data_IF_772198133007
#
_entry.id   IF_772198133007
#
_cell.length_a   1.000
_cell.length_b   1.000
_cell.length_c   1.000
_cell.angle_alpha   90.00
_cell.angle_beta   90.00
_cell.angle_gamma   90.00
#
_symmetry.space_group_name_H-M   'P 1'
#
loop_
_entity.id
_entity.type
_entity.pdbx_description
1 polymer ?
#
# COMPACT_ATOMS: atom_id res chain seq x y z
N UNK A 1 -39.50 -16.18 -13.79
CA UNK A 1 -39.62 -15.46 -12.63
C UNK A 1 -38.00 -16.10 -11.47
N UNK A 2 -37.83 -17.34 -11.21
CA UNK A 2 -36.91 -17.70 -10.33
C UNK A 2 -35.56 -17.25 -10.97
N UNK A 3 -34.84 -17.29 -12.28
CA UNK A 3 -34.21 -16.99 -12.97
C UNK A 3 -33.48 -15.84 -12.80
N UNK A 4 -34.42 -14.83 -13.05
CA UNK A 4 -34.17 -13.43 -13.20
C UNK A 4 -34.54 -12.48 -11.04
N UNK A 5 -34.66 -13.60 -10.25
CA UNK A 5 -34.27 -13.44 -8.99
C UNK A 5 -33.20 -13.68 -8.62
N UNK A 6 -32.62 -14.78 -9.10
CA UNK A 6 -31.09 -15.10 -8.96
C UNK A 6 -30.08 -14.36 -9.40
N UNK A 7 -30.52 -13.92 -11.08
CA UNK A 7 -29.52 -12.94 -11.31
C UNK A 7 -29.56 -10.97 -10.26
N UNK A 8 -30.78 -10.96 -9.65
CA UNK A 8 -30.67 -9.94 -8.74
C UNK A 8 -30.07 -10.26 -7.85
N UNK A 9 -30.27 -11.30 -7.25
CA UNK A 9 -29.55 -11.51 -6.23
C UNK A 9 -28.08 -11.63 -6.29
N UNK A 10 -27.24 -12.11 -7.34
CA UNK A 10 -25.97 -12.52 -8.02
C UNK A 10 -25.45 -10.61 -8.11
N UNK A 11 -26.42 -10.17 -8.39
CA UNK A 11 -25.86 -8.91 -9.24
C UNK A 11 -26.21 -7.85 -7.27
N UNK A 12 -26.74 -7.97 -6.75
CA UNK A 12 -26.97 -7.23 -5.58
C UNK A 12 -25.99 -7.73 -4.41
N UNK A 13 -25.33 -9.26 -4.73
CA UNK A 13 -24.06 -9.58 -4.30
C UNK A 13 -22.92 -8.84 -4.35
N UNK A 14 -22.76 -8.95 -5.95
CA UNK A 14 -21.82 -8.24 -6.52
C UNK A 14 -21.77 -6.49 -6.23
N UNK A 15 -22.67 -5.79 -6.07
CA UNK A 15 -23.03 -4.52 -5.91
C UNK A 15 -22.72 -4.62 -4.72
N UNK A 16 -23.12 -4.97 -3.56
CA UNK A 16 -22.65 -4.46 -2.08
C UNK A 16 -21.89 -5.31 -1.27
N UNK A 17 -20.97 -6.10 -2.18
CA UNK A 17 -19.69 -6.45 -2.03
C UNK A 17 -18.79 -6.07 -2.43
N UNK A 18 -19.01 -4.69 -3.13
CA UNK A 18 -18.00 -4.47 -4.17
C UNK A 18 -17.41 -2.75 -2.96
N UNK A 19 -18.21 -2.50 -1.86
CA UNK A 19 -17.10 -1.83 -0.82
C UNK A 19 -15.98 -2.42 -0.72
N UNK A 20 -15.07 -1.79 -1.59
CA UNK A 20 -13.36 -2.37 -0.76
C UNK A 20 -13.20 -2.35 0.55
N UNK A 21 -13.91 -1.84 1.09
CA UNK A 21 -14.23 -2.33 2.97
C UNK A 21 -13.97 -3.78 2.83
N UNK A 22 -13.11 -4.30 3.35
CA UNK A 22 -12.54 -5.84 3.44
C UNK A 22 -14.09 -5.93 4.08
N UNK A 23 -15.00 -7.09 3.75
CA UNK A 23 -16.22 -7.25 4.91
C UNK A 23 -15.64 -8.33 5.92
N UNK A 24 -14.89 -7.79 6.98
CA UNK A 24 -14.40 -8.56 8.15
C UNK A 24 -15.93 -9.65 8.30
N UNK A 25 -15.63 -10.68 7.52
CA UNK A 25 -16.35 -12.15 7.85
C UNK A 25 -16.69 -12.21 8.94
N UNK A 26 -17.59 -11.90 9.91
CA UNK A 26 -18.59 -12.70 11.11
C UNK A 26 -18.76 -11.72 12.27
N UNK A 27 -19.33 -11.90 12.60
CA UNK A 27 -19.63 -10.93 14.19
C UNK A 27 -19.08 -12.47 15.66
N UNK A 28 -18.77 -13.62 15.03
CA UNK A 28 -18.80 -14.67 16.01
C UNK A 28 -17.38 -14.85 15.57
N UNK A 29 -16.78 -14.81 15.12
CA UNK A 29 -14.80 -15.01 14.90
C UNK A 29 -14.33 -14.85 16.05
N UNK A 30 -14.04 -15.57 17.03
CA UNK A 30 -12.95 -15.31 18.23
C UNK A 30 -12.03 -14.49 17.89
N UNK A 31 -11.67 -13.08 18.47
CA UNK A 31 -10.64 -12.47 18.04
C UNK A 31 -9.55 -13.03 17.80
N UNK A 32 -8.69 -14.05 16.74
CA UNK A 32 -7.75 -13.92 16.35
C UNK A 32 -6.52 -13.85 17.20
N UNK A 33 -5.86 -14.80 18.05
CA UNK A 33 -4.95 -14.07 18.81
C UNK A 33 -3.97 -13.19 18.47
N UNK A 34 -3.40 -11.76 19.72
CA UNK A 34 -2.86 -10.95 18.52
C UNK A 34 -2.14 -11.30 18.10
N UNK A 35 -1.57 -10.73 16.80
CA UNK A 35 -0.25 -11.48 16.00
C UNK A 35 0.81 -11.09 17.05
N UNK A 36 1.48 -11.66 17.15
CA UNK A 36 3.06 -11.86 17.93
C UNK A 36 4.17 -11.09 17.26
N UNK A 37 3.87 -10.10 17.72
CA UNK A 37 4.23 -8.15 17.34
C UNK A 37 5.74 -9.16 17.00
N UNK A 38 6.70 -9.22 17.69
CA UNK A 38 8.05 -9.47 17.78
C UNK A 38 8.27 -10.73 16.38
N UNK A 39 7.35 -11.73 16.58
CA UNK A 39 7.49 -12.40 14.83
C UNK A 39 7.57 -11.41 13.51
N UNK A 40 6.62 -10.52 13.63
CA UNK A 40 6.41 -9.84 12.88
C UNK A 40 7.19 -8.66 12.54
N UNK A 41 7.75 -8.00 13.81
CA UNK A 41 9.22 -7.02 13.61
C UNK A 41 10.04 -7.66 14.06
N UNK A 42 11.31 -8.19 13.47
CA UNK A 42 12.37 -8.38 13.93
C UNK A 42 13.30 -7.28 13.86
N UNK A 43 14.06 -6.86 15.13
CA UNK A 43 14.56 -5.80 15.23
C UNK A 43 16.25 -6.38 15.16
N UNK A 44 17.16 -6.31 14.38
CA UNK A 44 18.40 -6.58 14.53
C UNK A 44 19.51 -5.51 14.39
N UNK A 45 18.96 -4.26 14.72
CA UNK A 45 20.03 -3.28 14.91
C UNK A 45 20.09 -2.83 16.16
N UNK A 46 21.15 -1.64 16.26
CA UNK A 46 21.49 -1.37 17.38
C UNK A 46 20.89 -0.14 17.92
N UNK A 47 19.67 0.32 17.49
CA UNK A 47 18.80 1.22 17.55
C UNK A 47 17.44 0.55 18.07
N UNK A 48 16.89 1.10 19.32
CA UNK A 48 15.60 0.75 19.91
C UNK A 48 14.18 1.06 19.33
N UNK A 49 13.31 0.27 18.99
CA UNK A 49 11.88 0.76 18.53
C UNK A 49 11.17 0.72 20.05
N UNK A 50 9.82 2.34 19.81
CA UNK A 50 9.06 2.62 20.61
C UNK A 50 7.62 1.62 20.13
N UNK A 51 7.29 1.39 21.55
CA UNK A 51 5.62 0.44 20.88
C UNK A 51 5.26 0.86 19.70
N UNK A 52 4.70 2.27 19.51
CA UNK A 52 4.16 2.85 18.56
C UNK A 52 4.67 2.57 17.63
N UNK A 53 6.07 2.64 16.92
CA UNK A 53 7.28 2.37 16.52
C UNK A 53 6.90 0.91 15.83
N UNK A 54 6.72 -0.35 16.65
CA UNK A 54 6.60 -1.87 16.51
C UNK A 54 5.08 -2.06 15.90
N UNK A 55 4.36 -1.28 16.58
CA UNK A 55 2.86 -1.33 16.12
C UNK A 55 2.47 -0.64 14.34
N UNK A 56 3.51 0.26 14.06
CA UNK A 56 2.96 0.59 12.84
C UNK A 56 3.73 0.10 12.20
N UNK A 57 4.86 -0.78 12.30
CA UNK A 57 5.61 -1.54 11.22
C UNK A 57 4.92 -2.82 11.11
N UNK A 58 3.97 -3.39 12.73
CA UNK A 58 3.91 -4.55 12.08
C UNK A 58 2.24 -4.38 11.03
N UNK A 59 1.95 -3.50 10.91
CA UNK A 59 0.96 -3.08 9.82
C UNK A 59 1.91 -3.92 8.55
N UNK A 60 3.03 -3.63 8.61
CA UNK A 60 3.77 -4.48 7.18
C UNK A 60 4.06 -2.85 6.16
N UNK A 61 4.61 -3.60 5.33
CA UNK A 61 5.70 -2.34 4.44
C UNK A 61 4.46 -2.10 3.08
N UNK A 62 3.78 -3.00 3.43
CA UNK A 62 2.47 -2.90 1.98
C UNK A 62 1.23 -2.08 2.17
N UNK A 63 1.45 -1.72 3.83
CA UNK A 63 0.39 -0.56 4.01
C UNK A 63 -0.09 0.57 3.49
N UNK A 64 -0.83 1.04 3.04
CA UNK A 64 -0.97 2.55 2.31
C UNK A 64 -1.73 3.53 3.75
N UNK A 65 -0.94 4.34 3.85
CA UNK A 65 -1.99 5.44 4.53
C UNK A 65 -2.64 5.93 4.14
N UNK A 66 -3.71 6.36 4.43
CA UNK A 66 -4.50 7.61 3.78
C UNK A 66 -4.24 8.73 3.33
N UNK A 67 -4.30 9.05 1.89
CA UNK A 67 -3.92 10.35 1.51
C UNK A 67 -5.14 11.36 2.22
N UNK A 68 -4.64 12.61 2.32
CA UNK A 68 -4.90 14.01 3.39
C UNK A 68 -5.72 14.25 2.09
N UNK A 69 -5.40 14.54 1.06
CA UNK A 69 -6.18 15.11 -0.25
C UNK A 69 -6.29 14.25 -1.14
N UNK A 70 -6.85 13.79 -2.06
CA UNK A 70 -7.84 13.31 -2.72
C UNK A 70 -7.45 14.23 -3.95
N UNK A 71 -6.27 13.39 -4.99
CA UNK A 71 -5.60 13.77 -5.95
C UNK A 71 -6.28 14.02 -7.25
N UNK A 72 -7.74 15.05 -6.89
CA UNK A 72 -8.70 15.40 -8.26
C UNK A 72 -8.13 15.75 -9.56
N UNK A 73 -6.80 16.35 -9.61
CA UNK A 73 -6.66 16.69 -11.28
C UNK A 73 -5.83 15.35 -11.97
N UNK A 74 -5.15 14.74 -11.03
CA UNK A 74 -4.88 13.46 -11.51
C UNK A 74 -5.98 12.48 -12.24
N UNK A 75 -6.95 12.46 -11.40
CA UNK A 75 -8.12 11.61 -11.73
C UNK A 75 -8.77 11.84 -13.17
N UNK A 76 -8.72 13.40 -12.72
CA UNK A 76 -9.59 14.04 -14.42
C UNK A 76 -8.72 13.92 -15.46
N UNK A 77 -7.46 14.14 -14.93
CA UNK A 77 -6.45 14.09 -16.14
C UNK A 77 -6.12 12.59 -16.72
N UNK A 78 -6.21 11.95 -16.18
CA UNK A 78 -5.86 10.65 -15.84
C UNK A 78 -7.30 9.86 -16.71
N UNK A 79 -8.48 9.85 -16.31
CA UNK A 79 -9.78 9.93 -17.12
C UNK A 79 -10.03 10.30 -18.34
N UNK A 80 -9.71 11.81 -18.65
CA UNK A 80 -9.41 12.56 -20.05
C UNK A 80 -8.21 11.69 -20.91
N UNK A 81 -7.58 11.61 -20.63
CA UNK A 81 -6.40 10.57 -21.33
C UNK A 81 -6.59 9.17 -21.84
N UNK A 82 -7.50 8.99 -20.71
CA UNK A 82 -8.23 7.22 -21.21
C UNK A 82 -9.20 7.22 -22.29
N UNK A 83 -10.17 8.61 -22.10
CA UNK A 83 -11.21 8.81 -23.26
C UNK A 83 -11.21 9.37 -23.97
N UNK A 84 -9.83 10.00 -24.43
CA UNK A 84 -9.19 10.80 -25.57
C UNK A 84 -9.57 10.47 -27.45
N UNK A 85 -9.68 8.28 -27.30
CA UNK A 85 -9.80 8.20 -28.16
C UNK A 85 -11.66 7.36 -28.50
N UNK A 86 -12.33 7.89 -27.41
CA UNK A 86 -13.76 7.00 -27.18
C UNK A 86 -14.45 8.01 -27.79
N UNK A 87 -15.84 7.89 -28.40
CA UNK A 87 -16.83 8.23 -28.97
C UNK A 87 -17.33 9.09 -28.29
N UNK A 88 -17.53 10.65 -28.44
CA UNK A 88 -17.91 12.02 -27.74
C UNK A 88 -19.01 11.83 -26.68
N UNK A 89 -20.08 11.47 -27.50
CA UNK A 89 -20.92 11.20 -26.46
C UNK A 89 -20.85 10.31 -25.57
N UNK A 90 -19.99 9.05 -25.76
CA UNK A 90 -19.81 7.89 -24.46
C UNK A 90 -18.94 8.63 -23.50
N UNK A 91 -17.91 9.53 -24.26
CA UNK A 91 -16.77 10.18 -22.90
C UNK A 91 -17.81 11.08 -22.64
N UNK A 92 -18.68 11.88 -23.00
CA UNK A 92 -19.85 13.25 -22.20
C UNK A 92 -20.27 12.28 -21.18
N UNK A 93 -20.76 11.19 -21.04
CA UNK A 93 -21.73 10.36 -20.13
C UNK A 93 -20.78 10.37 -19.25
N UNK A 94 -19.45 9.46 -19.64
CA UNK A 94 -18.52 9.23 -18.21
C UNK A 94 -17.90 10.39 -17.34
N UNK A 95 -17.66 11.42 -18.44
CA UNK A 95 -17.03 12.90 -17.04
C UNK A 95 -18.34 13.23 -16.56
N UNK A 96 -19.52 13.38 -16.94
CA UNK A 96 -20.50 13.29 -16.48
C UNK A 96 -20.82 12.61 -15.20
N UNK A 97 -20.88 11.70 -14.98
CA UNK A 97 -20.66 10.84 -14.05
C UNK A 97 -19.95 10.88 -13.12
N UNK A 98 -18.47 10.88 -13.45
CA UNK A 98 -17.71 11.20 -13.07
C UNK A 98 -17.59 13.09 -11.91
N UNK A 99 -18.05 13.84 -12.53
CA UNK A 99 -18.56 14.97 -12.15
C UNK A 99 -19.20 14.74 -10.77
N UNK A 100 -20.27 14.27 -11.10
CA UNK A 100 -21.56 14.09 -10.01
C UNK A 100 -20.82 13.41 -8.82
N UNK A 101 -20.22 12.13 -8.80
CA UNK A 101 -19.21 11.72 -7.45
C UNK A 101 -18.36 12.62 -7.46
N UNK A 102 -17.78 13.59 -7.87
CA UNK A 102 -16.74 14.20 -7.15
C UNK A 102 -17.13 15.03 -6.92
N UNK A 103 -18.40 16.16 -7.06
CA UNK A 103 -19.34 17.13 -6.12
C UNK A 103 -20.06 16.59 -5.39
N UNK A 104 -20.68 15.18 -5.42
CA UNK A 104 -21.63 14.76 -4.18
C UNK A 104 -20.90 13.61 -3.31
N UNK A 105 -19.55 13.81 -3.04
CA UNK A 105 -18.78 12.90 -2.15
C UNK A 105 -18.30 13.58 -1.37
N UNK A 106 -18.19 13.29 0.11
CA UNK A 106 -17.50 13.79 0.84
C UNK A 106 -16.08 13.84 0.97
N UNK A 107 -15.20 14.38 0.06
CA UNK A 107 -13.73 14.23 -0.02
C UNK A 107 -13.10 14.37 1.03
N UNK A 108 -13.36 13.89 2.03
CA UNK A 108 -12.53 14.49 3.90
C UNK A 108 -12.63 12.59 4.07
N UNK A 109 -11.20 11.71 3.16
CA UNK A 109 -10.80 9.95 3.89
C UNK A 109 -11.42 9.97 4.89
N UNK A 110 -11.37 9.24 5.72
CA UNK A 110 -11.28 8.81 7.21
C UNK A 110 -9.78 8.67 7.18
N UNK A 111 -8.76 9.05 7.70
CA UNK A 111 -7.35 8.63 8.07
C UNK A 111 -7.47 7.15 8.55
N UNK A 112 -6.49 6.29 8.28
CA UNK A 112 -6.51 4.98 8.65
C UNK A 112 -4.94 4.81 9.71
N UNK A 113 -4.72 5.93 9.80
CA UNK A 113 -3.21 6.35 11.09
C UNK A 113 -4.04 7.43 12.09
N UNK A 114 -3.70 7.41 13.33
CA UNK A 114 -2.98 8.06 14.56
C UNK A 114 -2.23 9.26 13.85
N UNK A 115 -2.41 9.99 15.26
CA UNK A 115 -1.36 11.34 14.97
C UNK A 115 -0.10 10.65 15.62
N UNK A 116 -0.36 9.94 16.58
CA UNK A 116 0.83 8.85 16.91
C UNK A 116 1.95 8.11 16.25
N UNK A 117 1.13 7.49 15.29
CA UNK A 117 1.39 6.69 14.15
C UNK A 117 1.95 7.39 12.81
N UNK A 118 1.41 8.19 12.45
CA UNK A 118 2.05 9.29 11.56
C UNK A 118 3.43 10.01 11.73
N UNK A 119 3.73 10.42 12.86
CA UNK A 119 4.90 10.97 13.51
C UNK A 119 5.81 9.94 13.93
N UNK A 120 5.20 8.62 14.26
CA UNK A 120 6.05 7.77 14.05
C UNK A 120 6.67 7.36 12.85
N UNK A 121 5.69 7.17 12.22
CA UNK A 121 6.64 6.99 10.53
C UNK A 121 7.68 8.15 10.12
N UNK A 122 7.38 9.82 10.52
CA UNK A 122 7.96 10.55 10.20
C UNK A 122 9.59 10.08 11.00
N UNK A 123 9.32 9.75 12.29
CA UNK A 123 10.66 9.35 13.27
C UNK A 123 11.64 8.62 12.83
N UNK A 124 10.93 7.49 12.55
CA UNK A 124 11.32 5.84 11.58
C UNK A 124 12.25 6.93 10.16
N UNK A 125 11.63 7.68 9.56
CA UNK A 125 12.14 8.21 8.30
C UNK A 125 13.13 8.81 8.74
N UNK A 126 13.31 9.52 9.49
CA UNK A 126 14.22 10.62 10.15
C UNK A 126 15.81 10.20 9.96
N UNK A 127 15.60 8.48 10.44
CA UNK A 127 16.65 7.79 11.82
C UNK A 127 17.38 7.43 10.02
N UNK A 128 18.40 7.98 9.54
CA UNK A 128 19.36 7.31 8.26
C UNK A 128 20.22 6.32 8.50
N UNK A 129 20.32 5.88 9.67
CA UNK A 129 21.86 5.08 9.99
C UNK A 129 20.91 3.85 10.15
N UNK A 130 19.74 3.13 10.06
CA UNK A 130 18.57 2.20 9.62
C UNK A 130 18.20 2.17 8.64
N UNK A 131 18.16 0.67 8.12
CA UNK A 131 17.57 0.26 7.20
C UNK A 131 16.36 -0.48 7.99
N UNK A 132 14.88 -0.02 7.21
CA UNK A 132 13.79 -0.86 7.30
C UNK A 132 13.26 -1.98 5.80
N UNK A 133 13.47 -2.67 5.89
CA UNK A 133 13.28 -3.84 4.47
C UNK A 133 12.53 -4.89 4.74
N UNK A 134 11.80 -5.49 3.70
CA UNK A 134 11.22 -7.26 4.55
C UNK A 134 12.00 -8.10 4.13
N UNK A 135 11.81 -9.22 5.15
CA UNK A 135 12.16 -10.28 4.74
C UNK A 135 11.68 -10.92 3.34
N UNK A 136 12.98 -12.33 3.19
CA UNK A 136 12.81 -12.93 2.11
C UNK A 136 11.62 -14.02 2.05
N UNK A 137 10.79 -14.16 2.90
CA UNK A 137 9.93 -15.13 3.38
C UNK A 137 9.04 -14.30 4.40
N UNK A 138 7.58 -14.53 3.76
CA UNK A 138 6.44 -13.95 4.96
C UNK A 138 6.52 -12.29 4.92
N UNK A 139 5.48 -11.50 5.71
CA UNK A 139 5.51 -10.13 5.45
C UNK A 139 6.44 -9.51 6.96
N UNK A 140 7.01 -10.65 7.19
CA UNK A 140 8.00 -10.07 8.13
C UNK A 140 8.96 -8.42 7.69
N UNK A 141 8.90 -7.62 9.11
CA UNK A 141 9.58 -6.27 9.00
C UNK A 141 11.33 -6.18 9.61
N UNK A 142 11.99 -5.95 8.57
CA UNK A 142 13.43 -6.32 9.24
C UNK A 142 13.95 -5.17 9.49
N UNK A 143 14.66 -4.97 10.95
CA UNK A 143 15.10 -3.84 10.76
C UNK A 143 16.82 -3.89 10.86
N UNK A 144 17.60 -3.42 10.35
CA UNK A 144 19.33 -3.17 10.37
C UNK A 144 19.90 -2.32 10.40
N UNK A 145 21.10 -1.75 10.87
CA UNK A 145 22.46 -0.90 11.08
C UNK A 145 22.50 -0.92 9.28
N UNK A 146 22.33 0.67 9.13
CA UNK A 146 22.85 0.78 7.29
C UNK A 146 24.16 -0.04 7.14
N UNK A 147 25.54 0.42 7.94
CA UNK A 147 26.60 0.03 8.07
C UNK A 147 26.95 -1.65 7.81
N UNK A 148 25.99 -2.38 9.34
CA UNK A 148 25.64 -3.86 8.89
C UNK A 148 25.07 -4.47 7.77
N UNK A 149 24.28 -3.72 7.10
CA UNK A 149 23.43 -3.77 6.00
C UNK A 149 24.48 -3.47 4.74
N UNK A 150 25.00 -2.92 3.96
CA UNK A 150 26.08 -2.30 3.37
C UNK A 150 27.04 -3.22 3.26
N UNK A 151 27.94 -3.92 4.05
CA UNK A 151 29.23 -4.69 4.38
C UNK A 151 28.32 -6.21 3.78
N UNK A 152 27.85 -6.39 4.59
CA UNK A 152 27.00 -7.76 3.96
C UNK A 152 26.63 -7.45 2.57
N UNK A 153 25.67 -6.67 2.16
CA UNK A 153 25.75 -6.37 0.57
C UNK A 153 26.89 -6.66 0.03
N UNK A 154 27.83 -5.88 0.40
CA UNK A 154 29.52 -5.86 -0.34
C UNK A 154 30.22 -7.50 -0.28
N UNK A 155 29.60 -7.94 0.84
CA UNK A 155 30.18 -9.58 0.69
C UNK A 155 29.61 -10.15 -0.36
N UNK A 156 28.07 -10.00 -0.04
CA UNK A 156 27.76 -11.09 -1.05
C UNK A 156 27.93 -10.82 -2.77
N UNK A 157 27.85 -9.73 -3.00
CA UNK A 157 28.52 -8.99 -4.18
C UNK A 157 30.12 -9.60 -4.33
N UNK A 158 31.32 -9.71 -3.51
CA UNK A 158 32.60 -10.32 -4.22
C UNK A 158 32.76 -11.37 -4.17
N UNK A 159 31.81 -12.17 -4.35
CA UNK A 159 31.65 -13.81 -4.82
C UNK A 159 31.59 -13.89 -6.22
N UNK A 160 32.16 -15.35 -6.56
CA UNK A 160 32.30 -15.75 -7.63
C UNK A 160 30.70 -15.17 -8.82
N UNK A 161 29.78 -15.05 -8.21
CA UNK A 161 28.35 -15.39 -8.60
C UNK A 161 28.35 -14.22 -9.17
N UNK A 162 28.29 -12.66 -8.82
CA UNK A 162 28.29 -11.19 -9.92
C UNK A 162 29.72 -10.84 -10.29
N UNK A 163 29.21 -10.36 -11.45
CA UNK A 163 30.65 -9.55 -11.54
C UNK A 163 29.76 -8.12 -11.84
N UNK A 164 31.07 -6.85 -12.21
CA UNK A 164 30.58 -5.66 -12.12
C UNK A 164 30.40 -5.52 -14.14
N UNK A 165 29.24 -4.59 -14.01
CA UNK A 165 29.02 -4.48 -15.33
C UNK A 165 29.24 -2.46 -15.65
N UNK A 166 30.10 -2.47 -16.42
CA UNK A 166 30.48 -1.11 -16.96
C UNK A 166 29.54 -0.12 -17.14
N UNK A 167 28.58 -0.18 -17.44
CA UNK A 167 27.35 0.85 -17.80
C UNK A 167 25.72 0.50 -17.56
N UNK A 168 24.86 1.51 -16.99
CA UNK A 168 23.69 0.72 -16.61
C UNK A 168 22.99 0.45 -17.92
N UNK A 169 22.54 -0.70 -17.68
CA UNK A 169 21.94 -1.52 -18.98
C UNK A 169 20.74 -0.95 -19.53
N UNK A 170 19.65 -0.17 -18.56
CA UNK A 170 18.71 0.57 -18.41
C UNK A 170 18.87 2.02 -19.65
N UNK A 171 20.07 2.52 -19.67
CA UNK A 171 20.56 3.44 -20.45
C UNK A 171 20.45 3.18 -21.80
N UNK A 172 20.52 1.97 -22.43
CA UNK A 172 20.59 1.71 -23.66
C UNK A 172 19.00 1.13 -24.43
N UNK A 173 18.52 2.19 -24.05
CA UNK A 173 17.16 2.43 -25.54
C UNK A 173 16.74 3.61 -25.61
N UNK A 174 17.47 4.26 -26.36
CA UNK A 174 16.49 4.83 -27.49
C UNK A 174 17.81 5.26 -28.70
#
# INVERSE_FOLDING_TARGET
MQQVQTLNKKFNALYCSQSWEFRRSNKNRQVPPKPDIDKIVVNLSSSTLNNTEKDILAKGLNFVPTPKDIPILDIISSVEHGLSRTSPFKAARIKASLTNILLEGRQNPTPNLSRAEQQAIKGLRSRKDTIITKADKGSVVVLLDRTAYTQKINELFSNKVYRPINEDPTLMSD
#
